data_IF_597066521339
#
_entry.id   IF_597066521339
#
_cell.length_a   1.000
_cell.length_b   1.000
_cell.length_c   1.000
_cell.angle_alpha   90.00
_cell.angle_beta   90.00
_cell.angle_gamma   90.00
#
_symmetry.space_group_name_H-M   'P 1'
#
loop_
_entity.id
_entity.type
_entity.pdbx_description
1 polymer ?
#
# COMPACT_ATOMS: atom_id res chain seq x y z
N UNK A 1 39.39 58.41 -6.00
CA UNK A 1 38.10 57.69 -6.18
C UNK A 1 38.02 56.19 -6.06
N UNK A 2 39.06 55.84 -5.52
CA UNK A 2 38.81 53.98 -5.16
C UNK A 2 38.92 53.44 -4.03
N UNK A 3 37.60 54.05 -3.46
CA UNK A 3 37.58 53.51 -1.79
C UNK A 3 36.08 53.02 -1.70
N UNK A 4 34.97 53.06 -2.65
CA UNK A 4 33.83 52.95 -1.86
C UNK A 4 32.74 51.49 -2.75
N UNK A 5 33.63 51.09 -3.81
CA UNK A 5 32.99 50.02 -4.04
C UNK A 5 33.22 48.23 -3.87
N UNK A 6 34.30 48.24 -2.31
CA UNK A 6 34.78 46.92 -1.97
C UNK A 6 34.20 46.54 -0.78
N UNK A 7 33.55 47.91 -0.03
CA UNK A 7 32.38 47.62 1.08
C UNK A 7 30.83 46.98 0.89
N UNK A 8 30.63 47.70 -0.36
CA UNK A 8 29.06 47.16 -0.61
C UNK A 8 28.67 45.57 -1.14
N UNK A 9 30.04 44.63 -1.47
CA UNK A 9 29.97 43.61 -2.07
C UNK A 9 29.80 42.70 -0.66
N UNK A 10 30.81 42.91 0.12
CA UNK A 10 30.70 41.95 1.33
C UNK A 10 29.33 42.18 2.03
N UNK A 11 29.08 43.34 2.60
CA UNK A 11 27.46 43.41 3.41
C UNK A 11 26.62 42.50 2.36
N UNK A 12 26.59 42.69 1.26
CA UNK A 12 25.44 42.01 0.64
C UNK A 12 25.43 40.02 0.52
N UNK A 13 27.14 39.51 0.45
CA UNK A 13 27.29 38.31 0.81
C UNK A 13 26.79 38.07 2.01
N UNK A 14 26.81 38.88 2.94
CA UNK A 14 26.88 38.29 4.43
C UNK A 14 25.36 38.03 4.66
N UNK A 15 24.74 39.21 3.95
CA UNK A 15 23.15 38.72 3.93
C UNK A 15 22.08 37.62 3.84
N UNK A 16 22.67 37.82 2.58
CA UNK A 16 22.46 36.33 1.97
C UNK A 16 22.81 35.20 2.41
N UNK A 17 23.95 34.96 2.79
CA UNK A 17 24.27 33.77 3.49
C UNK A 17 23.83 33.37 4.96
N UNK A 18 23.57 34.34 5.50
CA UNK A 18 22.73 34.46 6.69
C UNK A 18 21.35 33.74 6.52
N UNK A 19 20.67 34.50 5.67
CA UNK A 19 19.41 34.14 5.20
C UNK A 19 19.61 32.81 4.49
N UNK A 20 20.38 32.34 3.92
CA UNK A 20 20.61 30.91 3.27
C UNK A 20 20.33 30.16 4.42
N UNK A 21 21.47 30.34 6.00
CA UNK A 21 21.39 29.81 6.72
C UNK A 21 20.29 29.67 8.04
N UNK A 22 19.75 30.79 7.97
CA UNK A 22 18.13 30.84 9.00
C UNK A 22 17.15 30.16 7.93
N UNK A 23 17.09 29.54 7.28
CA UNK A 23 16.30 28.98 6.19
C UNK A 23 16.96 27.26 6.14
N UNK A 24 18.04 27.14 5.97
CA UNK A 24 18.22 25.57 6.38
C UNK A 24 18.39 25.52 7.94
N UNK A 25 18.37 26.02 8.57
CA UNK A 25 17.87 25.78 10.00
C UNK A 25 16.37 25.80 10.14
N UNK A 26 15.84 26.26 9.75
CA UNK A 26 13.89 26.31 9.23
C UNK A 26 13.77 24.49 8.95
N UNK A 27 14.06 24.61 7.83
CA UNK A 27 13.82 23.21 7.08
C UNK A 27 14.67 21.97 7.71
N UNK A 28 15.76 21.98 8.65
CA UNK A 28 16.12 21.19 9.40
C UNK A 28 15.09 20.68 10.66
N UNK A 29 14.34 21.95 11.06
CA UNK A 29 13.67 21.81 12.07
C UNK A 29 12.43 21.39 11.46
N UNK A 30 11.79 21.15 10.30
CA UNK A 30 10.70 21.00 9.84
C UNK A 30 10.45 19.33 9.54
N UNK A 31 12.07 19.13 8.77
CA UNK A 31 11.90 17.43 8.64
C UNK A 31 12.07 16.66 9.98
N UNK A 32 12.65 17.19 11.31
CA UNK A 32 12.63 16.92 12.15
C UNK A 32 11.42 16.06 12.82
N UNK A 33 10.38 17.43 12.84
CA UNK A 33 9.37 17.33 13.21
C UNK A 33 8.23 16.24 12.39
N UNK A 34 8.19 16.33 10.92
CA UNK A 34 7.93 15.49 10.16
C UNK A 34 8.38 13.86 10.61
N UNK A 35 9.99 13.84 10.50
CA UNK A 35 10.55 12.48 10.79
C UNK A 35 10.01 12.07 12.21
N UNK A 36 9.05 12.95 13.51
CA UNK A 36 9.03 12.39 14.79
C UNK A 36 7.19 11.87 14.19
N UNK A 37 6.88 13.05 13.34
CA UNK A 37 5.28 12.47 13.19
C UNK A 37 5.33 10.81 12.65
N UNK A 38 6.07 10.72 11.52
CA UNK A 38 6.33 9.56 11.20
C UNK A 38 6.30 8.16 11.92
N UNK A 39 7.29 8.53 12.49
CA UNK A 39 8.19 7.41 14.06
C UNK A 39 6.74 7.60 14.72
N UNK A 40 6.33 8.38 15.24
CA UNK A 40 4.39 8.09 16.02
C UNK A 40 3.77 7.67 15.44
N UNK A 41 3.19 8.12 14.06
CA UNK A 41 2.07 7.45 13.56
C UNK A 41 2.73 5.96 12.82
N UNK A 42 3.90 5.23 13.08
CA UNK A 42 4.19 3.92 12.77
C UNK A 42 4.24 3.24 13.77
N UNK A 43 4.59 3.80 14.64
CA UNK A 43 4.57 2.94 16.07
C UNK A 43 2.77 2.32 16.24
N UNK A 44 2.17 3.42 16.40
CA UNK A 44 0.35 3.50 16.07
C UNK A 44 -0.27 2.09 15.41
N UNK A 45 0.69 2.46 14.03
CA UNK A 45 0.11 1.40 12.98
C UNK A 45 0.75 0.04 13.17
N UNK A 46 1.71 0.03 13.82
CA UNK A 46 2.29 -1.32 14.58
C UNK A 46 1.81 -1.93 15.58
N UNK A 47 1.08 -1.41 16.87
CA UNK A 47 0.23 -1.09 17.67
C UNK A 47 -1.04 -2.05 17.07
N UNK A 48 -1.86 -1.35 16.19
CA UNK A 48 -3.09 -1.53 15.69
C UNK A 48 -2.78 -2.71 14.68
N UNK A 49 -2.18 -3.38 14.01
CA UNK A 49 -2.16 -4.36 13.30
C UNK A 49 -1.24 -5.73 14.41
N UNK A 50 -0.71 -5.30 15.75
CA UNK A 50 -0.39 -6.40 16.42
C UNK A 50 -1.91 -6.70 17.10
N UNK A 51 -2.47 -5.54 17.67
CA UNK A 51 -4.08 -5.52 18.56
C UNK A 51 -5.54 -6.42 17.35
N UNK A 52 -4.97 -5.92 15.86
CA UNK A 52 -5.74 -6.91 14.77
C UNK A 52 -5.57 -8.48 14.29
N UNK A 53 -3.61 -8.80 14.51
CA UNK A 53 -3.40 -10.01 14.58
C UNK A 53 -3.62 -10.95 15.56
N UNK A 54 -4.03 -10.13 16.74
CA UNK A 54 -3.99 -10.50 18.32
C UNK A 54 -5.57 -11.06 18.34
N UNK A 55 -6.60 -10.18 17.94
CA UNK A 55 -8.02 -10.34 17.84
C UNK A 55 -8.28 -11.16 16.50
N UNK A 56 -7.43 -12.07 16.18
CA UNK A 56 -7.63 -12.90 15.21
C UNK A 56 -7.23 -14.11 15.53
N UNK A 57 -6.36 -14.54 16.34
CA UNK A 57 -6.00 -15.74 17.14
C UNK A 57 -7.05 -15.93 17.96
N UNK A 58 -7.51 -14.64 18.48
CA UNK A 58 -8.18 -15.03 19.87
C UNK A 58 -9.93 -15.01 19.63
N UNK A 59 -10.51 -15.15 18.57
CA UNK A 59 -11.70 -15.12 18.18
C UNK A 59 -12.22 -16.45 17.25
N UNK A 60 -11.43 -17.44 17.71
CA UNK A 60 -12.32 -18.53 17.41
C UNK A 60 -12.77 -18.82 15.78
N UNK A 61 -14.23 -18.69 15.49
CA UNK A 61 -14.75 -18.47 13.98
C UNK A 61 -14.88 -17.33 13.33
N UNK A 62 -14.82 -16.77 14.54
CA UNK A 62 -14.15 -15.15 13.51
C UNK A 62 -13.18 -14.47 12.15
N UNK A 63 -12.37 -15.65 12.33
CA UNK A 63 -11.62 -15.25 10.93
C UNK A 63 -12.05 -15.32 9.51
N UNK A 64 -13.65 -14.97 9.66
CA UNK A 64 -14.04 -15.35 8.30
C UNK A 64 -14.23 -13.39 8.27
N UNK A 65 -14.57 -13.02 9.43
CA UNK A 65 -14.68 -11.80 9.58
C UNK A 65 -13.87 -10.56 9.23
N UNK A 66 -12.57 -10.65 9.35
CA UNK A 66 -11.41 -10.37 9.10
C UNK A 66 -12.01 -8.71 8.50
N UNK A 67 -11.81 -7.75 9.36
CA UNK A 67 -12.01 -6.18 8.84
C UNK A 67 -10.40 -5.91 7.81
N UNK A 68 -10.16 -5.46 6.76
CA UNK A 68 -8.99 -5.12 6.39
C UNK A 68 -9.30 -3.95 5.55
N UNK A 69 -8.96 -2.52 5.84
CA UNK A 69 -8.64 -1.46 5.39
C UNK A 69 -8.12 -0.62 5.84
N UNK A 70 -7.64 0.75 4.93
CA UNK A 70 -6.89 1.72 5.47
C UNK A 70 -6.43 2.26 7.11
N UNK A 71 -7.90 2.16 7.61
CA UNK A 71 -7.97 2.02 9.56
C UNK A 71 -7.89 0.51 10.22
N UNK A 72 -7.47 -0.07 9.59
CA UNK A 72 -7.34 -1.64 9.58
C UNK A 72 -6.35 -2.43 8.75
N UNK A 73 -5.33 -1.53 9.40
CA UNK A 73 -4.17 -2.81 8.14
C UNK A 73 -3.55 -4.33 8.92
N UNK A 74 -3.36 -4.90 7.36
CA UNK A 74 -2.34 -6.29 8.43
C UNK A 74 -1.32 -5.67 8.54
N UNK A 75 -0.12 -6.42 9.30
CA UNK A 75 0.98 -6.47 9.72
C UNK A 75 1.67 -6.90 8.10
N UNK A 76 3.13 -6.05 7.63
CA UNK A 76 3.42 -6.81 6.63
C UNK A 76 4.13 -8.01 6.65
N UNK A 77 4.19 -8.66 7.71
CA UNK A 77 4.76 -10.03 8.35
C UNK A 77 3.45 -11.04 8.22
N UNK A 78 2.43 -10.84 8.21
CA UNK A 78 1.05 -11.37 8.03
C UNK A 78 1.13 -12.76 6.63
N UNK A 79 1.17 -13.52 7.11
CA UNK A 79 0.80 -14.76 5.94
C UNK A 79 0.31 -15.31 6.97
N UNK A 80 -0.96 -15.84 5.50
CA UNK A 80 -2.10 -17.30 6.35
C UNK A 80 -1.56 -18.70 6.11
N UNK A 81 -1.93 -19.30 6.39
CA UNK A 81 -1.52 -20.67 5.89
C UNK A 81 -2.35 -21.08 4.65
N UNK A 82 -1.45 -21.40 3.51
CA UNK A 82 -1.84 -20.81 2.03
C UNK A 82 -2.10 -22.25 1.38
N UNK A 83 -3.35 -22.77 0.81
CA UNK A 83 -3.36 -23.62 -0.29
C UNK A 83 -3.62 -23.46 -1.62
N UNK A 84 -2.93 -24.46 -2.78
CA UNK A 84 -3.40 -23.96 -4.06
C UNK A 84 -4.92 -23.99 -4.71
N UNK A 85 -5.40 -23.57 -4.89
CA UNK A 85 -6.96 -23.74 -5.57
C UNK A 85 -6.84 -23.77 -6.98
N UNK A 86 -6.14 -22.81 -7.88
CA UNK A 86 -5.66 -23.40 -9.60
C UNK A 86 -4.07 -22.44 -9.27
N UNK A 87 -3.48 -23.05 -10.88
CA UNK A 87 -2.36 -22.72 -11.19
C UNK A 87 -1.80 -21.42 -10.74
N UNK A 88 -0.96 -21.29 -9.69
CA UNK A 88 -0.62 -19.89 -9.60
C UNK A 88 -1.26 -18.99 -8.73
N UNK A 89 -2.65 -19.85 -8.05
CA UNK A 89 -3.24 -19.16 -7.25
C UNK A 89 -3.78 -19.78 -6.03
N UNK A 90 -3.17 -18.71 -4.91
CA UNK A 90 -3.28 -19.62 -3.30
C UNK A 90 -4.49 -18.89 -2.85
N UNK A 91 -4.87 -19.51 -1.77
CA UNK A 91 -6.10 -19.17 -0.75
C UNK A 91 -5.77 -19.41 0.58
N UNK A 92 -6.01 -19.29 1.36
CA UNK A 92 -6.45 -19.54 2.90
C UNK A 92 -6.58 -20.80 2.64
N UNK A 93 -6.48 -22.11 3.49
CA UNK A 93 -6.43 -23.12 3.26
C UNK A 93 -7.77 -23.68 4.13
N UNK A 94 -8.36 -22.82 4.89
CA UNK A 94 -9.48 -22.96 5.72
C UNK A 94 -10.67 -22.96 4.72
N UNK A 95 -10.24 -22.00 3.30
CA UNK A 95 -11.42 -22.07 2.58
C UNK A 95 -11.44 -22.53 0.99
N UNK A 96 -10.43 -23.71 1.22
CA UNK A 96 -9.97 -23.88 -0.57
C UNK A 96 -11.09 -24.90 -0.62
N UNK A 97 -11.47 -25.63 0.28
CA UNK A 97 -12.80 -26.88 -0.27
C UNK A 97 -13.86 -26.17 -0.88
N UNK A 98 -14.66 -25.21 -0.25
CA UNK A 98 -15.54 -24.35 -0.38
C UNK A 98 -15.15 -23.25 -1.49
N UNK A 99 -14.09 -22.70 -1.98
CA UNK A 99 -13.76 -21.81 -3.36
C UNK A 99 -13.72 -22.86 -4.31
N UNK A 100 -13.38 -24.54 -3.97
CA UNK A 100 -13.29 -24.97 -5.09
C UNK A 100 -14.89 -25.78 -5.28
N UNK A 101 -15.83 -26.41 -4.51
CA UNK A 101 -17.06 -25.95 -4.45
C UNK A 101 -17.56 -25.39 -5.86
N UNK A 102 -17.22 -24.19 -5.28
CA UNK A 102 -18.02 -22.84 -5.97
C UNK A 102 -18.12 -23.01 -7.34
N UNK A 103 -16.38 -22.80 -7.49
CA UNK A 103 -15.88 -23.01 -8.81
C UNK A 103 -16.63 -24.13 -9.67
N UNK A 104 -16.69 -25.24 -9.17
CA UNK A 104 -17.32 -26.13 -9.90
C UNK A 104 -18.47 -26.47 -10.04
N UNK A 105 -19.60 -26.11 -8.93
CA UNK A 105 -20.73 -25.36 -9.27
C UNK A 105 -21.48 -24.47 -10.42
N UNK A 106 -20.12 -23.61 -10.48
CA UNK A 106 -20.43 -22.48 -11.69
C UNK A 106 -20.18 -23.21 -12.99
N UNK A 107 -18.87 -23.99 -12.88
CA UNK A 107 -18.62 -24.41 -14.52
C UNK A 107 -19.89 -25.47 -14.85
N UNK A 108 -20.66 -25.76 -13.42
CA UNK A 108 -21.64 -27.03 -14.02
C UNK A 108 -23.21 -26.07 -14.59
N UNK A 109 -23.32 -25.02 -13.99
CA UNK A 109 -24.23 -24.62 -14.35
C UNK A 109 -23.73 -23.25 -15.52
N UNK A 110 -23.19 -23.96 -16.18
CA UNK A 110 -22.44 -23.34 -17.52
C UNK A 110 -22.04 -22.30 -17.70
N UNK A 111 -21.16 -21.69 -16.53
CA UNK A 111 -20.32 -21.11 -16.35
C UNK A 111 -18.67 -20.89 -16.95
N UNK A 112 -18.14 -20.12 -16.87
CA UNK A 112 -16.76 -20.44 -17.84
C UNK A 112 -15.77 -19.09 -16.49
N UNK A 113 -15.55 -19.45 -15.36
CA UNK A 113 -15.27 -18.85 -14.12
C UNK A 113 -13.48 -18.89 -14.37
N UNK A 114 -13.21 -17.51 -14.12
CA UNK A 114 -11.46 -17.47 -14.06
C UNK A 114 -11.33 -16.28 -13.21
N UNK A 115 -10.20 -16.74 -12.13
CA UNK A 115 -9.79 -16.79 -11.12
C UNK A 115 -8.59 -15.51 -11.41
N UNK A 116 -9.16 -14.07 -11.57
CA UNK A 116 -7.80 -12.96 -11.95
C UNK A 116 -6.91 -12.76 -10.57
N UNK A 117 -7.53 -13.04 -9.61
CA UNK A 117 -6.49 -12.61 -8.56
C UNK A 117 -7.03 -13.64 -7.13
N UNK A 118 -6.15 -13.66 -6.47
CA UNK A 118 -6.43 -14.43 -5.06
C UNK A 118 -5.48 -14.06 -3.94
N UNK A 119 -4.57 -14.59 -3.05
CA UNK A 119 -3.95 -14.22 -2.20
C UNK A 119 -2.73 -13.55 -3.32
N UNK A 120 -2.11 -12.42 -2.52
CA UNK A 120 -1.76 -11.21 -2.58
C UNK A 120 -0.60 -11.50 -1.21
N UNK A 121 0.41 -11.16 -0.86
CA UNK A 121 1.66 -10.74 -0.31
C UNK A 121 2.08 -9.52 -0.08
N UNK A 122 2.40 -8.49 1.04
CA UNK A 122 2.43 -7.68 0.84
C UNK A 122 3.12 -6.75 -0.41
N UNK A 123 4.56 -7.59 -0.53
CA UNK A 123 5.22 -7.30 -1.68
C UNK A 123 4.65 -6.85 -3.08
N UNK A 124 4.00 -8.12 -2.99
CA UNK A 124 3.48 -8.21 -4.30
C UNK A 124 2.24 -7.07 -4.42
N UNK A 125 1.54 -6.52 -3.40
CA UNK A 125 1.00 -5.69 -3.39
C UNK A 125 1.72 -4.17 -3.32
N UNK A 126 2.62 -4.09 -3.40
CA UNK A 126 3.39 -3.12 -2.57
C UNK A 126 3.67 -2.84 -4.48
N UNK A 127 4.07 -3.87 -5.27
CA UNK A 127 4.70 -3.61 -6.40
C UNK A 127 3.71 -2.99 -7.21
N UNK A 128 2.44 -3.95 -7.36
CA UNK A 128 1.51 -3.42 -8.35
C UNK A 128 1.00 -2.12 -7.51
N UNK A 129 0.84 -1.74 -6.28
CA UNK A 129 0.94 0.09 -6.46
C UNK A 129 1.71 1.01 -6.76
N UNK A 130 3.02 0.55 -6.59
CA UNK A 130 4.01 1.42 -7.20
C UNK A 130 4.13 1.65 -8.42
N UNK A 131 3.56 0.25 -9.15
CA UNK A 131 3.68 0.05 -11.35
C UNK A 131 2.25 0.96 -11.66
N UNK A 132 1.49 1.11 -10.83
CA UNK A 132 0.20 1.85 -10.65
C UNK A 132 0.68 3.42 -10.78
N UNK A 133 1.14 3.45 -10.18
CA UNK A 133 1.91 5.24 -9.06
C UNK A 133 2.81 5.33 -10.53
N UNK A 134 3.83 4.99 -11.09
CA UNK A 134 4.52 5.26 -12.19
C UNK A 134 3.87 5.31 -13.31
N UNK A 135 2.74 4.77 -14.19
CA UNK A 135 2.20 4.76 -15.18
C UNK A 135 1.48 6.13 -15.34
N UNK A 136 0.36 6.52 -13.60
CA UNK A 136 0.00 7.95 -13.59
C UNK A 136 0.53 8.93 -13.48
N UNK A 137 2.58 8.77 -12.61
CA UNK A 137 3.45 9.64 -13.28
C UNK A 137 3.94 9.85 -15.07
N UNK A 138 3.65 8.33 -15.66
CA UNK A 138 4.18 9.28 -16.98
C UNK A 138 2.88 9.42 -17.55
N UNK A 139 2.09 9.67 -17.31
CA UNK A 139 1.28 10.55 -17.75
C UNK A 139 0.91 11.95 -17.71
N UNK A 140 1.99 12.02 -16.67
CA UNK A 140 1.99 13.45 -16.26
C UNK A 140 1.29 14.35 -15.02
N UNK A 141 1.13 13.31 -13.96
CA UNK A 141 0.63 13.47 -12.74
C UNK A 141 1.36 13.76 -12.37
N UNK A 142 1.65 15.09 -10.86
CA UNK A 142 2.12 14.86 -9.67
C UNK A 142 2.38 13.61 -8.93
N UNK A 143 3.56 13.37 -8.30
CA UNK A 143 3.43 11.86 -7.63
C UNK A 143 2.03 12.23 -6.10
N UNK A 144 2.03 13.01 -5.57
CA UNK A 144 0.50 13.13 -5.00
C UNK A 144 -0.55 12.93 -5.87
N UNK A 145 -0.76 13.14 -6.89
CA UNK A 145 -1.97 12.70 -7.67
C UNK A 145 -2.19 11.69 -7.77
N UNK A 146 -1.01 11.11 -8.27
CA UNK A 146 -0.46 9.72 -9.20
C UNK A 146 -0.73 8.99 -7.64
N UNK A 147 -0.40 9.29 -6.30
CA UNK A 147 -0.84 8.64 -5.34
C UNK A 147 -2.06 8.52 -4.72
N UNK A 148 -2.78 9.64 -5.18
CA UNK A 148 -4.63 9.82 -4.92
C UNK A 148 -5.02 8.45 -5.94
N UNK A 149 -4.61 9.18 -6.92
CA UNK A 149 -5.37 8.21 -8.77
C UNK A 149 -5.03 6.59 -8.42
N UNK A 150 -3.90 6.19 -7.61
CA UNK A 150 -3.50 4.76 -7.80
C UNK A 150 -4.76 4.45 -6.28
N UNK A 151 -4.89 5.12 -5.45
CA UNK A 151 -5.70 4.55 -4.24
C UNK A 151 -7.35 4.14 -4.83
N UNK A 152 -7.70 4.81 -5.73
CA UNK A 152 -8.94 4.29 -6.04
C UNK A 152 -9.23 3.05 -6.83
N UNK A 153 -8.03 2.60 -7.35
CA UNK A 153 -7.99 0.83 -8.32
C UNK A 153 -7.42 0.29 -7.23
N UNK A 154 -6.10 0.50 -6.96
CA UNK A 154 -4.93 -0.20 -6.28
C UNK A 154 -5.68 -0.04 -4.29
N UNK A 155 -5.48 -1.30 -3.32
CA UNK A 155 -5.59 -0.90 -2.46
C UNK A 155 -3.62 -0.68 -1.84
N UNK A 156 -3.67 0.41 -0.64
CA UNK A 156 -2.29 0.93 -0.31
C UNK A 156 -1.79 -0.57 0.52
N UNK A 157 -0.30 -1.21 0.38
CA UNK A 157 0.15 -2.00 1.33
C UNK A 157 -0.16 -2.62 2.47
N UNK A 158 -0.61 -3.32 2.91
CA UNK A 158 -1.54 -3.81 3.78
C UNK A 158 -3.08 -3.62 4.32
N UNK A 159 -3.55 -3.03 2.77
CA UNK A 159 -4.79 -3.11 3.48
C UNK A 159 -5.62 -3.59 2.47
N UNK A 160 -5.28 -4.18 1.62
CA UNK A 160 -6.09 -5.30 0.47
C UNK A 160 -6.35 -6.63 1.36
N UNK A 161 -7.66 -6.60 1.34
CA UNK A 161 -8.19 -7.77 1.80
C UNK A 161 -7.86 -9.41 0.73
N UNK A 162 -7.08 -8.99 -0.16
CA UNK A 162 -6.28 -10.37 -0.96
C UNK A 162 -5.58 -10.72 0.17
N UNK A 163 -4.49 -9.71 0.78
CA UNK A 163 -3.68 -10.19 1.83
C UNK A 163 -4.06 -11.42 2.90
N UNK A 164 -5.50 -11.78 2.83
CA UNK A 164 -5.70 -12.18 4.41
C UNK A 164 -5.96 -13.76 3.52
N UNK A 165 -5.83 -13.67 2.31
CA UNK A 165 -6.19 -15.19 1.46
C UNK A 165 -7.46 -15.38 1.58
N UNK A 166 -8.43 -14.78 1.92
CA UNK A 166 -9.80 -14.56 1.96
C UNK A 166 -10.67 -14.44 0.86
N UNK A 167 -9.77 -13.63 -0.22
CA UNK A 167 -10.42 -12.71 -1.24
C UNK A 167 -10.25 -13.21 -2.50
N UNK A 168 -11.16 -13.63 -3.45
CA UNK A 168 -10.62 -13.40 -4.89
C UNK A 168 -11.60 -12.74 -6.11
N UNK A 169 -10.71 -12.20 -6.95
CA UNK A 169 -11.54 -12.03 -8.11
C UNK A 169 -11.62 -12.67 -9.05
N UNK A 170 -12.93 -12.68 -9.32
CA UNK A 170 -13.35 -13.27 -10.43
C UNK A 170 -14.30 -13.16 -11.82
N UNK A 171 -13.69 -13.24 -12.69
CA UNK A 171 -14.31 -12.93 -14.05
C UNK A 171 -14.52 -14.10 -15.04
N UNK A 172 -15.59 -14.12 -15.79
CA UNK A 172 -15.52 -15.13 -17.15
C UNK A 172 -14.25 -15.22 -18.18
N UNK A 173 -13.85 -16.59 -18.40
CA UNK A 173 -12.57 -16.60 -19.26
C UNK A 173 -12.80 -16.24 -20.60
N UNK A 174 -14.05 -15.72 -20.90
CA UNK A 174 -14.25 -14.75 -22.13
C UNK A 174 -13.97 -13.49 -21.94
N UNK A 175 -13.63 -13.27 -21.09
CA UNK A 175 -13.47 -12.16 -20.69
C UNK A 175 -11.80 -11.54 -20.20
N UNK A 176 -11.52 -12.88 -19.81
CA UNK A 176 -10.05 -12.54 -19.36
C UNK A 176 -8.70 -11.99 -19.93
N UNK A 177 -9.50 -11.87 -21.50
CA UNK A 177 -7.82 -11.30 -22.35
C UNK A 177 -8.43 -9.96 -22.51
N UNK A 178 -9.46 -9.17 -21.82
CA UNK A 178 -9.62 -7.67 -22.04
C UNK A 178 -8.54 -6.66 -21.11
N UNK A 179 -7.58 -7.12 -20.08
CA UNK A 179 -7.02 -6.71 -19.62
C UNK A 179 -5.78 -6.19 -19.58
#
# INVERSE_FOLDING_TARGET
>A
GVAATGIFTTVTGNTKEKEYQDKITSLEKELKNAQKEEEETGTDLEVMAQTSAQQLSEQGDAWQMVLVNESHPLDASYVPELAELEPDRQVDVRILADAQQMLADARNAGLNPYVCSAYRNYDYQRSVFNDTMVDWITQGYTPLDAYDETKKSVAVPGTSEHATGLALDITSADYAQLD
#
